data_IF_663854778288
#
_entry.id   IF_663854778288
#
_cell.length_a   1.000
_cell.length_b   1.000
_cell.length_c   1.000
_cell.angle_alpha   90.00
_cell.angle_beta   90.00
_cell.angle_gamma   90.00
#
_symmetry.space_group_name_H-M   'P 1'
#
loop_
_entity.id
_entity.type
_entity.pdbx_description
1 polymer ?
#
# COMPACT_ATOMS: atom_id res chain seq x y z
N UNK A 1 23.66 35.72 1.06
CA UNK A 1 22.65 35.49 1.12
C UNK A 1 22.35 35.32 -0.28
N UNK A 2 22.53 34.12 -0.50
CA UNK A 2 22.99 33.23 -2.26
C UNK A 2 21.48 32.59 -2.54
N UNK A 3 20.96 33.82 -3.83
CA UNK A 3 19.80 33.63 -4.70
C UNK A 3 19.98 31.81 -5.46
N UNK A 4 19.53 31.06 -5.37
CA UNK A 4 19.64 29.93 -5.49
C UNK A 4 19.01 29.57 -6.65
N UNK A 5 18.96 30.25 -7.75
CA UNK A 5 18.15 29.55 -9.30
C UNK A 5 17.89 28.30 -9.26
N UNK A 6 16.38 28.61 -9.95
CA UNK A 6 15.78 27.24 -10.03
C UNK A 6 15.74 26.78 -11.68
N UNK A 7 16.34 25.86 -12.11
CA UNK A 7 16.43 25.40 -12.89
C UNK A 7 14.99 24.86 -13.72
N UNK A 8 13.91 25.51 -14.67
CA UNK A 8 13.13 25.29 -14.89
C UNK A 8 13.59 24.38 -16.43
N UNK A 9 13.08 23.19 -15.72
CA UNK A 9 13.25 21.99 -16.90
C UNK A 9 11.46 21.75 -17.43
N UNK A 10 11.53 22.14 -18.66
CA UNK A 10 10.00 22.21 -19.67
C UNK A 10 9.39 20.80 -18.99
N UNK A 11 8.31 20.73 -19.48
CA UNK A 11 7.19 20.09 -19.57
C UNK A 11 8.10 19.18 -20.73
N UNK A 12 8.25 18.10 -21.57
CA UNK A 12 8.10 16.97 -22.69
C UNK A 12 6.72 16.57 -22.37
N UNK A 13 5.88 16.76 -23.10
CA UNK A 13 4.84 16.39 -23.36
C UNK A 13 5.41 14.96 -24.54
N UNK A 14 5.80 14.41 -23.96
CA UNK A 14 5.78 12.53 -24.67
C UNK A 14 4.56 11.94 -25.36
N UNK A 15 4.31 12.25 -26.41
CA UNK A 15 2.93 12.38 -27.36
C UNK A 15 3.32 9.98 -28.05
N UNK A 16 3.58 9.37 -26.84
CA UNK A 16 3.21 8.03 -26.82
C UNK A 16 2.28 7.37 -27.55
N UNK A 17 1.96 7.35 -28.93
CA UNK A 17 0.80 6.83 -29.55
C UNK A 17 1.54 5.02 -29.72
N UNK A 18 1.60 4.74 -28.54
CA UNK A 18 1.64 3.37 -27.98
C UNK A 18 -0.09 2.39 -29.21
N UNK A 19 -0.57 3.27 -30.20
CA UNK A 19 -1.29 2.41 -30.98
C UNK A 19 -0.32 1.92 -32.17
N UNK A 20 0.65 0.94 -32.04
CA UNK A 20 0.97 0.25 -33.22
C UNK A 20 -0.04 -1.21 -33.60
N UNK A 21 -0.48 -0.01 -34.54
CA UNK A 21 -1.74 -1.37 -34.97
C UNK A 21 -0.63 -2.52 -35.72
N UNK A 22 -0.95 -3.70 -34.82
CA UNK A 22 -0.38 -4.51 -35.34
C UNK A 22 -1.22 -5.37 -36.78
N UNK A 23 -0.95 -5.19 -37.52
CA UNK A 23 -1.36 -5.22 -38.84
C UNK A 23 -1.13 -6.14 -39.57
N UNK A 24 -0.78 -7.86 -38.59
CA UNK A 24 -0.43 -8.73 -39.46
C UNK A 24 -1.19 -9.99 -39.44
N UNK A 25 -2.32 -9.76 -38.92
CA UNK A 25 -3.76 -10.06 -39.10
C UNK A 25 -4.61 -10.58 -40.40
N UNK A 26 -4.68 -9.80 -40.73
CA UNK A 26 -5.63 -9.80 -42.40
C UNK A 26 -5.61 -10.43 -43.26
N UNK A 27 -5.03 -11.66 -43.17
CA UNK A 27 -4.79 -13.35 -44.11
C UNK A 27 -6.01 -14.07 -43.33
N UNK A 28 -6.84 -14.22 -43.65
CA UNK A 28 -7.45 -15.57 -43.95
C UNK A 28 -7.79 -16.58 -43.01
N UNK A 29 -9.28 -16.55 -43.23
CA UNK A 29 -10.30 -17.21 -42.93
C UNK A 29 -10.45 -18.24 -41.99
N UNK A 30 -11.69 -18.75 -41.27
CA UNK A 30 -12.46 -19.75 -41.09
C UNK A 30 -12.27 -20.06 -39.66
N UNK A 31 -13.91 -20.03 -39.27
CA UNK A 31 -14.06 -21.23 -38.06
C UNK A 31 -13.08 -21.60 -37.26
N UNK A 32 -12.80 -20.98 -36.48
CA UNK A 32 -12.32 -21.42 -34.77
C UNK A 32 -13.10 -20.84 -33.43
N UNK A 33 -13.11 -21.13 -32.34
CA UNK A 33 -13.19 -20.37 -31.44
C UNK A 33 -12.34 -19.64 -31.07
N UNK A 34 -13.30 -18.13 -30.90
CA UNK A 34 -12.52 -17.07 -30.92
C UNK A 34 -11.82 -16.38 -30.03
N UNK A 35 -10.64 -17.05 -29.71
CA UNK A 35 -9.80 -16.74 -28.67
C UNK A 35 -9.82 -15.04 -27.78
N UNK A 36 -10.83 -14.73 -26.85
CA UNK A 36 -11.10 -14.33 -26.49
C UNK A 36 -9.74 -12.52 -26.16
N UNK A 37 -9.04 -11.74 -26.35
CA UNK A 37 -8.08 -11.46 -26.68
C UNK A 37 -8.14 -10.63 -25.06
N UNK A 38 -7.94 -11.06 -24.21
CA UNK A 38 -8.06 -10.40 -22.78
C UNK A 38 -8.21 -9.24 -22.75
N UNK A 39 -9.12 -8.17 -22.49
CA UNK A 39 -8.79 -6.90 -22.58
C UNK A 39 -7.61 -6.24 -21.46
N UNK A 40 -6.80 -5.44 -22.09
CA UNK A 40 -5.74 -4.89 -21.20
C UNK A 40 -6.73 -3.95 -20.01
N UNK A 41 -6.30 -4.36 -18.44
CA UNK A 41 -6.57 -3.03 -17.07
C UNK A 41 -6.35 -1.90 -17.31
N UNK A 42 -7.22 -1.33 -16.97
CA UNK A 42 -6.31 0.09 -16.80
C UNK A 42 -6.68 0.69 -15.25
N UNK A 43 -6.06 1.53 -14.82
CA UNK A 43 -6.10 2.28 -12.99
C UNK A 43 -6.24 3.11 -13.33
N UNK A 44 -7.29 4.16 -12.28
CA UNK A 44 -7.12 5.65 -12.12
C UNK A 44 -7.00 5.49 -11.09
N UNK A 45 -6.01 6.55 -10.84
CA UNK A 45 -5.45 6.97 -9.39
C UNK A 45 -6.21 8.59 -9.09
N UNK A 46 -6.87 8.22 -7.75
CA UNK A 46 -8.09 9.56 -7.20
C UNK A 46 -7.54 10.19 -6.18
N UNK A 47 -7.30 11.55 -6.50
CA UNK A 47 -6.10 12.34 -5.36
C UNK A 47 -7.34 12.91 -4.19
N UNK A 48 -8.39 12.68 -4.67
CA UNK A 48 -9.26 13.40 -3.61
C UNK A 48 -10.49 12.74 -3.22
N UNK A 49 -10.85 12.30 -2.27
CA UNK A 49 -11.89 11.72 -1.66
C UNK A 49 -12.55 12.16 -0.70
N UNK A 50 -14.16 12.77 -1.25
CA UNK A 50 -14.91 13.24 0.13
C UNK A 50 -15.29 12.71 1.37
N UNK A 51 -15.34 13.49 2.55
CA UNK A 51 -16.00 12.62 3.77
C UNK A 51 -16.55 11.96 3.16
N UNK A 52 -16.77 10.89 4.06
CA UNK A 52 -17.88 9.58 3.83
C UNK A 52 -17.99 8.59 2.58
N UNK A 53 -16.92 9.17 1.90
CA UNK A 53 -17.03 8.12 0.61
C UNK A 53 -16.53 6.82 1.14
N UNK A 54 -17.42 6.07 1.00
CA UNK A 54 -16.95 4.69 0.63
C UNK A 54 -16.46 3.64 -0.56
N UNK A 55 -15.56 2.56 -0.17
CA UNK A 55 -15.02 1.97 -1.72
C UNK A 55 -16.47 1.30 -2.37
N UNK A 56 -17.72 0.73 -1.86
CA UNK A 56 -18.76 0.77 -2.37
C UNK A 56 -19.48 1.62 -3.27
N UNK A 57 -19.54 2.92 -2.65
CA UNK A 57 -20.35 4.10 -3.38
C UNK A 57 -19.62 4.32 -4.58
N UNK A 58 -18.46 4.55 -4.16
CA UNK A 58 -17.11 5.59 -5.59
C UNK A 58 -17.28 3.76 -6.76
N UNK A 59 -17.30 2.68 -5.81
CA UNK A 59 -17.54 1.25 -7.27
C UNK A 59 -18.95 1.37 -8.05
N UNK A 60 -20.42 2.23 -7.02
CA UNK A 60 -21.62 1.85 -8.03
C UNK A 60 -21.52 3.12 -8.95
N UNK A 61 -20.95 4.49 -8.77
CA UNK A 61 -20.97 5.53 -9.19
C UNK A 61 -19.89 5.18 -10.50
N UNK A 62 -18.50 4.75 -10.25
CA UNK A 62 -17.65 4.63 -11.25
C UNK A 62 -18.44 3.30 -12.37
N UNK A 63 -19.41 2.35 -11.77
CA UNK A 63 -19.58 1.42 -12.47
C UNK A 63 -20.80 1.74 -13.47
N UNK A 64 -21.37 2.77 -13.47
CA UNK A 64 -22.32 3.36 -14.94
C UNK A 64 -21.59 3.51 -15.79
N UNK A 65 -19.91 4.01 -15.87
CA UNK A 65 -19.13 4.14 -17.04
C UNK A 65 -18.55 2.85 -17.36
N UNK A 66 -18.52 1.74 -16.57
CA UNK A 66 -17.90 0.82 -17.27
C UNK A 66 -17.70 -0.16 -16.07
N UNK A 67 -17.29 -1.42 -16.66
CA UNK A 67 -17.18 -2.33 -15.42
C UNK A 67 -15.20 -2.09 -14.74
N UNK A 68 -16.24 -2.07 -13.53
CA UNK A 68 -14.72 -1.97 -12.38
C UNK A 68 -14.87 -3.32 -11.11
N UNK A 69 -13.59 -3.25 -11.54
CA UNK A 69 -12.51 -4.83 -10.90
C UNK A 69 -12.89 -4.15 -9.35
N UNK A 70 -10.97 -3.62 -9.27
CA UNK A 70 -10.37 -4.24 -7.73
C UNK A 70 -10.40 -2.05 -7.48
N UNK A 71 -10.87 -1.65 -6.27
CA UNK A 71 -10.96 -0.82 -5.92
C UNK A 71 -9.95 -0.49 -4.29
N UNK A 72 -8.91 0.44 -4.21
CA UNK A 72 -8.41 0.31 -3.02
C UNK A 72 -8.45 2.06 -2.36
N UNK A 73 -9.07 2.39 -1.57
CA UNK A 73 -8.93 3.41 -1.03
C UNK A 73 -7.71 3.46 0.27
N UNK A 74 -6.79 4.37 0.44
CA UNK A 74 -5.62 4.67 1.25
C UNK A 74 -6.34 5.39 2.60
N UNK A 75 -6.19 5.33 3.73
CA UNK A 75 -7.11 5.54 4.45
C UNK A 75 -6.03 7.12 4.94
N UNK A 76 -6.35 7.70 5.21
CA UNK A 76 -5.69 9.33 6.33
C UNK A 76 -4.77 8.38 7.25
N UNK A 77 -3.36 9.00 7.27
CA UNK A 77 -2.42 8.16 8.18
C UNK A 77 -2.85 9.19 9.61
N UNK A 78 -3.40 8.47 10.47
CA UNK A 78 -3.33 9.32 11.62
C UNK A 78 -2.16 8.97 12.58
N UNK A 79 -1.75 10.51 12.84
CA UNK A 79 -0.99 10.82 13.47
C UNK A 79 -1.00 9.93 14.77
N UNK A 80 0.04 8.97 15.61
CA UNK A 80 0.00 8.34 16.61
C UNK A 80 -0.84 8.99 17.81
N UNK A 81 -0.61 10.49 18.15
CA UNK A 81 -1.06 11.68 19.01
C UNK A 81 -2.77 11.02 19.00
N UNK A 82 -3.34 11.10 17.98
CA UNK A 82 -5.03 11.44 17.76
C UNK A 82 -5.36 9.68 17.55
N UNK A 83 -4.56 9.17 17.84
CA UNK A 83 -4.74 7.30 17.33
C UNK A 83 -5.39 7.12 18.72
N UNK A 84 -4.67 7.72 19.80
CA UNK A 84 -5.32 6.82 21.17
C UNK A 84 -6.15 7.50 21.59
N UNK A 85 -6.92 8.30 21.41
CA UNK A 85 -8.40 9.08 21.65
C UNK A 85 -8.93 8.05 20.73
N UNK A 86 -9.95 7.01 21.30
CA UNK A 86 -11.03 6.08 20.83
C UNK A 86 -12.05 6.87 19.65
N UNK A 87 -11.64 6.88 18.74
CA UNK A 87 -11.90 7.60 16.99
C UNK A 87 -13.22 6.12 17.18
N UNK A 88 -14.28 6.57 16.34
CA UNK A 88 -15.09 5.66 16.46
C UNK A 88 -15.04 5.38 14.90
N UNK A 89 -14.73 3.95 14.56
CA UNK A 89 -14.73 3.42 13.11
C UNK A 89 -15.16 3.90 11.76
N UNK A 90 -15.98 4.77 12.28
CA UNK A 90 -16.73 5.61 10.73
C UNK A 90 -16.16 6.82 10.20
N UNK A 91 -14.80 7.41 11.07
CA UNK A 91 -14.64 8.91 10.81
C UNK A 91 -13.20 8.66 10.54
N UNK A 92 -12.95 7.73 9.56
CA UNK A 92 -11.68 7.57 8.34
C UNK A 92 -12.34 8.13 7.33
N UNK A 93 -11.00 9.20 7.01
CA UNK A 93 -11.19 9.87 5.91
C UNK A 93 -9.80 8.62 5.09
N UNK A 94 -10.04 9.14 3.79
CA UNK A 94 -9.96 8.76 2.43
C UNK A 94 -9.19 9.64 2.23
N UNK A 95 -7.22 9.78 1.56
CA UNK A 95 -6.88 11.02 0.99
C UNK A 95 -6.56 10.76 -0.62
N UNK A 96 -6.47 9.11 -0.58
CA UNK A 96 -6.25 8.77 -2.13
C UNK A 96 -6.97 7.30 -2.38
N UNK A 97 -7.21 7.11 -3.47
CA UNK A 97 -7.88 5.78 -4.28
C UNK A 97 -7.16 5.53 -5.39
N UNK A 98 -7.09 4.18 -5.81
CA UNK A 98 -7.20 3.69 -7.20
C UNK A 98 -7.89 2.73 -7.37
N UNK A 99 -8.42 2.97 -8.71
CA UNK A 99 -9.70 2.12 -8.99
C UNK A 99 -9.23 1.78 -10.35
N UNK A 100 -9.64 -0.05 -10.37
CA UNK A 100 -8.78 -0.68 -11.86
C UNK A 100 -10.08 -1.08 -12.44
N UNK A 101 -10.32 -0.96 -13.99
CA UNK A 101 -11.23 -0.82 -14.56
C UNK A 101 -10.92 -2.32 -15.45
N UNK A 102 -11.83 -2.89 -16.23
CA UNK A 102 -11.38 -4.08 -16.79
C UNK A 102 -10.65 -3.55 -18.05
N UNK A 103 -11.18 -3.09 -18.58
CA UNK A 103 -10.94 -2.02 -20.20
C UNK A 103 -9.50 -0.93 -19.80
N UNK A 104 -8.41 -0.62 -19.97
CA UNK A 104 -7.88 0.57 -20.02
C UNK A 104 -8.48 1.57 -21.33
N UNK A 105 -9.51 1.20 -22.18
CA UNK A 105 -9.74 2.03 -23.20
C UNK A 105 -10.76 3.24 -22.63
N UNK A 106 -11.78 2.40 -21.85
CA UNK A 106 -12.98 2.77 -20.36
C UNK A 106 -12.03 3.95 -19.27
N UNK A 107 -10.93 3.49 -18.72
CA UNK A 107 -10.21 3.96 -18.01
C UNK A 107 -9.71 5.37 -18.47
N UNK A 108 -9.06 5.42 -19.99
CA UNK A 108 -8.59 6.43 -20.94
C UNK A 108 -10.00 7.55 -21.04
N UNK A 109 -10.97 7.24 -20.97
CA UNK A 109 -12.10 7.92 -21.61
C UNK A 109 -12.78 8.47 -20.19
N UNK A 110 -12.46 7.71 -19.46
CA UNK A 110 -13.76 8.80 -18.00
C UNK A 110 -12.97 9.40 -17.20
N UNK A 111 -11.80 9.34 -17.74
CA UNK A 111 -10.45 10.51 -16.99
C UNK A 111 -10.99 11.71 -17.05
N UNK A 112 -10.77 12.13 -18.58
CA UNK A 112 -11.39 13.92 -19.04
C UNK A 112 -12.78 13.82 -19.06
N UNK A 113 -13.56 12.84 -19.27
CA UNK A 113 -15.33 12.82 -19.05
C UNK A 113 -15.45 13.26 -17.18
N UNK A 114 -14.80 12.61 -16.63
CA UNK A 114 -15.26 12.99 -15.16
C UNK A 114 -13.93 14.09 -14.24
N UNK A 115 -13.23 14.16 -14.50
CA UNK A 115 -12.08 15.03 -13.82
C UNK A 115 -13.01 16.50 -13.73
N UNK A 116 -12.21 16.95 -12.55
CA UNK A 116 -12.96 18.38 -12.49
C UNK A 116 -14.21 18.40 -12.39
N UNK A 117 -15.25 17.52 -12.39
CA UNK A 117 -16.76 17.36 -12.56
C UNK A 117 -17.62 17.09 -10.78
N UNK A 118 -18.28 17.36 -10.69
CA UNK A 118 -19.14 17.65 -9.58
C UNK A 118 -19.26 16.16 -9.47
N UNK A 119 -19.31 16.00 -8.24
CA UNK A 119 -19.48 14.09 -7.78
C UNK A 119 -20.85 13.77 -7.82
N UNK A 120 -21.87 14.71 -7.33
CA UNK A 120 -23.13 14.08 -7.03
C UNK A 120 -24.10 15.46 -7.39
N UNK A 121 -25.06 15.32 -8.68
CA UNK A 121 -26.01 16.93 -8.77
C UNK A 121 -27.09 17.00 -8.37
N UNK A 122 -27.53 16.16 -6.77
CA UNK A 122 -28.29 16.60 -6.10
C UNK A 122 -27.75 17.47 -4.84
N UNK A 123 -28.59 18.59 -4.85
CA UNK A 123 -27.73 19.76 -3.91
C UNK A 123 -28.25 19.36 -2.66
N UNK A 124 -29.18 18.22 -2.16
CA UNK A 124 -28.95 18.09 -0.67
C UNK A 124 -27.69 16.43 -0.14
N UNK A 125 -27.16 15.95 -1.34
CA UNK A 125 -25.74 15.49 -1.24
C UNK A 125 -24.75 15.91 -0.34
N UNK A 126 -24.24 15.01 0.37
CA UNK A 126 -22.80 15.22 1.07
C UNK A 126 -21.90 15.42 0.08
N UNK A 127 -21.93 15.26 -1.32
CA UNK A 127 -20.88 14.97 -2.32
C UNK A 127 -21.26 15.99 -3.28
N UNK A 128 -21.89 17.14 -2.92
CA UNK A 128 -22.73 18.05 -4.26
C UNK A 128 -21.47 19.15 -4.55
N UNK A 129 -20.55 19.62 -2.88
CA UNK A 129 -19.40 20.37 -3.68
C UNK A 129 -18.09 19.98 -3.78
N UNK A 130 -18.12 19.02 -3.88
CA UNK A 130 -16.92 18.15 -3.74
C UNK A 130 -16.46 17.67 -5.48
N UNK A 131 -15.63 18.21 -6.22
CA UNK A 131 -15.06 17.85 -7.44
C UNK A 131 -14.29 16.65 -7.78
N UNK A 132 -14.55 15.53 -8.47
CA UNK A 132 -13.58 14.29 -9.01
C UNK A 132 -12.04 15.14 -9.74
N UNK A 133 -11.03 14.47 -8.79
CA UNK A 133 -9.83 14.89 -9.24
C UNK A 133 -9.39 13.38 -9.51
N UNK A 134 -9.19 12.90 -10.89
CA UNK A 134 -8.86 11.76 -11.20
C UNK A 134 -7.44 12.08 -12.44
N UNK A 135 -6.55 10.89 -12.44
CA UNK A 135 -5.79 10.47 -13.07
C UNK A 135 -5.37 9.12 -14.43
N UNK A 136 -5.57 8.89 -15.09
CA UNK A 136 -5.54 7.64 -15.66
C UNK A 136 -3.80 7.14 -15.60
N UNK A 137 -3.71 6.22 -14.91
CA UNK A 137 -2.21 5.71 -14.93
C UNK A 137 -1.32 4.66 -16.05
N UNK A 138 -1.16 5.17 -16.92
CA UNK A 138 -0.20 4.37 -17.99
C UNK A 138 0.74 3.40 -17.42
N UNK A 139 0.68 2.12 -18.75
CA UNK A 139 1.68 1.19 -18.58
C UNK A 139 1.86 0.51 -16.80
N UNK A 140 0.78 0.86 -15.75
CA UNK A 140 0.68 0.75 -14.52
C UNK A 140 -0.20 -0.49 -14.37
N UNK A 141 0.18 -1.54 -13.20
CA UNK A 141 -0.85 -2.43 -12.87
C UNK A 141 -0.79 -2.90 -11.66
N UNK A 142 -2.48 -3.12 -10.87
CA UNK A 142 -2.71 -3.30 -9.65
C UNK A 142 -1.47 -3.81 -8.74
N UNK A 143 -0.43 -4.65 -9.58
CA UNK A 143 0.44 -5.48 -8.58
C UNK A 143 1.77 -4.48 -8.15
N UNK A 144 1.61 -3.19 -9.10
CA UNK A 144 2.85 -2.23 -8.19
C UNK A 144 2.32 -1.75 -7.34
N UNK A 145 0.57 -1.44 -6.93
CA UNK A 145 0.29 -1.11 -6.01
C UNK A 145 0.91 -1.77 -4.80
N UNK A 146 0.29 -2.85 -4.98
CA UNK A 146 0.43 -3.72 -3.62
C UNK A 146 2.05 -4.12 -3.09
N UNK A 147 2.84 -4.14 -4.46
CA UNK A 147 3.96 -4.50 -4.34
C UNK A 147 4.81 -3.53 -3.29
N UNK A 148 4.81 -2.73 -3.85
CA UNK A 148 4.68 -1.07 -3.02
C UNK A 148 4.77 -0.86 -1.55
N UNK A 149 3.40 -1.53 -1.15
CA UNK A 149 3.29 -1.39 -0.30
C UNK A 149 3.20 -2.35 0.99
N UNK A 150 3.47 -3.55 -0.04
CA UNK A 150 4.07 -4.82 0.92
C UNK A 150 5.52 -4.81 1.33
N UNK A 151 6.50 -4.43 0.22
CA UNK A 151 7.88 -4.13 0.36
C UNK A 151 7.95 -2.80 1.55
N UNK A 152 7.00 -2.17 1.58
CA UNK A 152 7.26 -0.84 2.63
C UNK A 152 6.80 -1.72 4.47
N UNK A 153 5.79 -2.12 3.98
CA UNK A 153 5.11 -2.99 5.58
C UNK A 153 6.22 -3.93 5.46
N UNK A 154 6.86 -4.77 5.10
CA UNK A 154 8.06 -5.72 4.89
C UNK A 154 9.26 -5.58 5.75
N UNK A 155 10.20 -4.44 4.96
CA UNK A 155 11.16 -3.81 5.62
C UNK A 155 10.22 -3.17 7.13
N UNK A 156 9.65 -2.26 7.45
CA UNK A 156 9.06 -2.53 8.61
C UNK A 156 9.14 -3.24 9.83
N UNK A 157 8.41 -3.95 9.34
CA UNK A 157 7.96 -5.33 9.75
C UNK A 157 9.49 -6.16 10.78
N UNK A 158 10.60 -6.26 9.36
CA UNK A 158 12.00 -7.28 9.45
C UNK A 158 12.50 -5.95 10.51
N UNK A 159 12.56 -5.09 10.39
CA UNK A 159 13.09 -3.64 11.36
C UNK A 159 13.16 -4.19 12.91
N UNK A 160 11.65 -4.06 13.30
CA UNK A 160 11.02 -4.11 14.50
C UNK A 160 11.39 -5.94 15.01
N UNK A 161 11.00 -7.06 13.98
CA UNK A 161 11.51 -8.16 14.13
C UNK A 161 12.90 -8.27 14.59
N UNK A 162 13.51 -7.65 13.88
CA UNK A 162 15.27 -7.32 14.22
C UNK A 162 15.74 -6.82 15.87
N UNK A 163 15.05 -5.69 15.80
CA UNK A 163 15.11 -5.01 17.40
C UNK A 163 14.97 -5.99 18.63
N UNK A 164 13.23 -6.27 18.30
CA UNK A 164 13.06 -7.66 19.26
C UNK A 164 14.15 -8.93 19.32
N UNK A 165 14.35 -9.20 18.66
CA UNK A 165 15.66 -10.06 18.45
C UNK A 165 16.41 -9.74 19.11
N UNK A 166 17.53 -8.91 18.87
CA UNK A 166 18.43 -8.37 19.44
C UNK A 166 17.99 -8.51 21.48
N UNK A 167 17.52 -7.64 21.33
CA UNK A 167 17.04 -7.26 23.03
C UNK A 167 16.20 -8.75 23.46
N UNK A 168 15.87 -9.39 22.95
CA UNK A 168 15.65 -11.37 23.43
C UNK A 168 17.07 -11.69 23.63
N UNK A 169 18.15 -11.86 22.50
CA UNK A 169 19.03 -12.06 23.00
C UNK A 169 19.68 -11.90 23.69
N UNK A 170 20.00 -10.85 24.42
CA UNK A 170 20.45 -9.74 25.15
C UNK A 170 20.06 -10.33 26.77
N UNK A 171 19.17 -10.29 26.68
CA UNK A 171 17.79 -10.73 27.91
C UNK A 171 18.21 -12.24 28.18
N UNK A 172 18.10 -13.06 27.15
CA UNK A 172 18.54 -14.34 27.07
C UNK A 172 20.14 -15.06 27.30
N UNK A 173 21.07 -13.52 27.30
CA UNK A 173 22.51 -13.75 27.67
C UNK A 173 22.47 -13.99 28.98
N UNK A 174 21.91 -12.15 29.51
CA UNK A 174 21.90 -12.17 30.77
C UNK A 174 21.30 -13.52 31.76
N UNK A 175 20.23 -13.84 31.66
CA UNK A 175 19.72 -15.22 32.48
C UNK A 175 20.90 -16.54 32.39
N UNK A 176 20.98 -16.64 31.18
CA UNK A 176 22.15 -17.72 31.39
C UNK A 176 23.56 -17.70 32.39
N UNK A 177 23.71 -16.57 31.88
CA UNK A 177 25.13 -16.08 32.79
C UNK A 177 24.81 -16.13 34.18
N UNK A 178 23.63 -15.59 34.80
CA UNK A 178 23.27 -15.65 36.38
C UNK A 178 22.83 -17.39 35.93
N UNK A 179 22.25 -17.94 35.69
CA UNK A 179 22.43 -18.89 36.07
C UNK A 179 23.66 -20.26 36.21
N UNK A 180 24.61 -19.95 35.51
CA UNK A 180 26.02 -20.28 35.00
C UNK A 180 26.93 -19.79 36.31
N UNK A 181 26.52 -18.41 36.83
CA UNK A 181 27.10 -17.99 38.05
C UNK A 181 26.76 -18.73 39.47
N UNK A 182 25.48 -18.92 39.80
CA UNK A 182 24.79 -19.70 40.74
C UNK A 182 25.20 -20.93 40.55
N UNK A 183 25.26 -21.88 39.53
CA UNK A 183 25.46 -22.89 39.50
C UNK A 183 27.28 -23.19 39.95
N UNK A 184 28.27 -22.50 39.38
CA UNK A 184 29.46 -22.45 39.71
C UNK A 184 29.83 -22.13 41.27
N UNK A 185 28.90 -21.39 41.66
CA UNK A 185 28.95 -20.84 43.29
C UNK A 185 28.52 -22.05 44.32
N UNK A 186 27.58 -22.91 43.59
CA UNK A 186 27.22 -23.84 44.37
C UNK A 186 28.22 -25.40 43.66
N UNK A 187 28.91 -25.43 42.98
CA UNK A 187 29.53 -26.08 42.45
C UNK A 187 31.09 -25.61 43.79
N UNK A 188 31.70 -25.08 43.66
CA UNK A 188 32.30 -24.34 44.60
C UNK A 188 32.44 -24.48 46.11
N UNK A 189 31.28 -24.07 46.66
CA UNK A 189 30.87 -24.76 47.98
C UNK A 189 30.53 -25.68 48.38
N UNK A 190 30.46 -26.98 47.45
CA UNK A 190 30.23 -28.31 47.66
C UNK A 190 31.93 -28.72 47.59
N UNK A 191 32.56 -28.51 46.52
CA UNK A 191 34.00 -28.71 46.81
C UNK A 191 34.86 -27.83 48.20
N UNK A 192 34.76 -27.04 48.47
CA UNK A 192 35.02 -26.54 49.56
C UNK A 192 34.46 -27.66 50.98
N UNK A 193 33.11 -28.17 50.78
CA UNK A 193 32.64 -28.77 51.75
C UNK A 193 33.43 -30.27 52.17
N UNK A 194 34.04 -30.77 50.60
CA UNK A 194 34.96 -31.81 50.78
C UNK A 194 35.61 -31.71 51.34
N UNK A 195 36.46 -30.79 50.92
CA UNK A 195 38.01 -30.73 51.04
C UNK A 195 38.48 -30.12 52.68
N UNK A 196 37.03 -29.76 53.30
CA UNK A 196 37.16 -29.03 54.75
C UNK A 196 36.70 -30.64 55.34
N UNK A 197 36.39 -31.71 54.64
CA UNK A 197 35.71 -33.01 55.55
C UNK A 197 36.99 -34.21 55.48
N UNK A 198 37.72 -33.86 54.17
CA UNK A 198 39.19 -34.92 53.97
C UNK A 198 40.38 -34.33 55.20
N UNK A 199 39.93 -32.94 55.47
CA UNK A 199 41.25 -32.77 56.50
C UNK A 199 40.36 -32.76 57.68
N UNK A 200 39.80 -33.15 58.12
CA UNK A 200 38.81 -33.28 59.35
C UNK A 200 38.93 -34.91 60.16
N UNK A 201 39.63 -35.66 59.02
CA UNK A 201 39.25 -37.27 59.39
C UNK A 201 40.97 -37.74 59.26
#
# INVERSE_FOLDING_TARGET
MDQVEIPSTGAEEESDNDDEMDLANFKVSSSGPVAVKKRKKGIIYISNIPKHMNVTRLKEILSEFGKVGRVYLQPEKVSSEKAKKKRKKYNIHFTEGWVEFESKRVAKQIVPLLNNKQISTRKKSQFYDSLWSMKYLPRFKWVHLTERMNYEQAVHKQRLQTEVSQARKETTFFQNNLDKSEFLKKQAKKAKKLDKKATSS
#
